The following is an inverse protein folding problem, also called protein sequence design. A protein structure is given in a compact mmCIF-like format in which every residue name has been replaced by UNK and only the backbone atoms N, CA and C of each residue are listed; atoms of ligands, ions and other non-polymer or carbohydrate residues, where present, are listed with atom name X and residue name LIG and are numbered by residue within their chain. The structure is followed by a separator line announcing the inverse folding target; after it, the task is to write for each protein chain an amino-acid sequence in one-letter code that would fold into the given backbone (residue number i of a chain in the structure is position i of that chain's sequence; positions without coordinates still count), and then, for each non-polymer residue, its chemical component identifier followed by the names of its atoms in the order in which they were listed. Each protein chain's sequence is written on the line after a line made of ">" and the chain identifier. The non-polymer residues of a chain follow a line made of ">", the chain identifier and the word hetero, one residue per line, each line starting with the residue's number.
data_IF_447691759267
#
_entry.id   IF_447691759267
#
_cell.length_a   1.000
_cell.length_b   1.000
_cell.length_c   1.000
_cell.angle_alpha   90.00
_cell.angle_beta   90.00
_cell.angle_gamma   90.00
#
_symmetry.space_group_name_H-M   'P 1'
#
loop_
_entity.id
_entity.type
_entity.pdbx_description
1 polymer ?
#
# COMPACT_ATOMS: atom_id res chain seq x y z
N UNK A 1 27.90 -8.16 -9.75
CA UNK A 1 27.91 -7.01 -8.68
C UNK A 1 27.30 -7.15 -7.51
N UNK A 2 28.27 -7.07 -6.46
CA UNK A 2 28.14 -7.19 -5.19
C UNK A 2 26.95 -6.55 -4.31
N UNK A 3 26.08 -6.98 -3.82
CA UNK A 3 25.01 -7.10 -3.22
C UNK A 3 25.05 -6.53 -2.46
N UNK A 4 25.15 -5.21 -1.62
CA UNK A 4 25.02 -4.58 -0.48
C UNK A 4 23.93 -5.52 0.88
N UNK A 5 24.49 -6.11 1.52
CA UNK A 5 23.55 -6.53 2.54
C UNK A 5 23.28 -5.30 3.41
N UNK A 6 22.36 -5.06 3.82
CA UNK A 6 21.58 -4.54 4.81
C UNK A 6 21.80 -4.81 6.26
N UNK A 7 22.61 -4.54 7.50
CA UNK A 7 22.90 -5.24 9.01
C UNK A 7 21.26 -4.83 9.18
N UNK A 8 20.67 -5.64 9.82
CA UNK A 8 19.29 -5.22 10.50
C UNK A 8 19.22 -5.81 12.04
N UNK A 9 20.42 -5.94 12.39
CA UNK A 9 20.80 -6.51 13.88
C UNK A 9 20.31 -5.63 14.82
N UNK A 10 20.00 -4.23 14.43
CA UNK A 10 20.28 -3.40 15.78
C UNK A 10 18.64 -2.43 15.14
N UNK A 11 17.60 -3.48 14.26
CA UNK A 11 16.63 -2.80 14.10
C UNK A 11 15.82 -3.64 14.56
N UNK A 12 14.51 -3.40 15.14
CA UNK A 12 13.80 -3.56 16.44
C UNK A 12 12.25 -3.85 15.72
N UNK A 13 11.23 -4.55 16.35
CA UNK A 13 10.00 -4.41 15.21
C UNK A 13 8.81 -4.01 15.81
N UNK A 14 8.07 -3.39 14.85
CA UNK A 14 6.96 -2.47 15.29
C UNK A 14 5.62 -3.41 14.56
N UNK A 15 4.44 -3.61 15.02
CA UNK A 15 3.39 -3.56 14.87
C UNK A 15 2.98 -2.72 14.08
N UNK A 16 2.24 -3.71 12.57
CA UNK A 16 2.06 -2.47 11.14
C UNK A 16 0.79 -1.72 11.90
N UNK A 17 0.23 -1.95 12.43
CA UNK A 17 -1.44 -1.46 12.92
C UNK A 17 -1.06 -0.03 13.84
N UNK A 18 0.04 -0.34 14.74
CA UNK A 18 0.85 0.80 15.78
C UNK A 18 1.35 2.13 14.78
N UNK A 19 1.52 1.42 13.38
CA UNK A 19 2.04 2.45 12.18
C UNK A 19 1.54 3.31 11.51
N UNK A 20 0.75 2.40 11.24
CA UNK A 20 -0.38 2.67 10.13
C UNK A 20 -1.85 2.85 9.99
N UNK A 21 -2.23 3.31 9.50
CA UNK A 21 -4.19 2.87 9.43
C UNK A 21 -4.89 2.93 8.26
N UNK A 22 -5.98 2.03 7.89
CA UNK A 22 -6.48 1.85 6.80
C UNK A 22 -7.49 2.98 6.57
N UNK A 23 -7.53 3.36 5.60
CA UNK A 23 -8.28 4.66 5.06
C UNK A 23 -9.93 4.22 4.82
N UNK A 24 -10.79 4.98 5.05
CA UNK A 24 -12.13 4.55 4.26
C UNK A 24 -12.93 4.96 3.44
N UNK A 25 -11.73 4.63 2.39
CA UNK A 25 -12.13 5.02 1.14
C UNK A 25 -12.98 4.06 0.49
N UNK A 26 -14.41 5.17 -0.49
CA UNK A 26 -15.63 4.28 -1.22
C UNK A 26 -15.20 4.84 -2.21
N UNK A 27 -16.19 4.53 -3.48
CA UNK A 27 -16.64 4.66 -4.52
C UNK A 27 -17.62 5.09 -4.09
N UNK A 28 -17.51 6.91 -4.62
CA UNK A 28 -18.56 7.50 -4.71
C UNK A 28 -19.41 7.62 -5.38
N UNK A 29 -19.67 7.33 -6.84
CA UNK A 29 -20.62 6.94 -7.75
C UNK A 29 -21.25 6.05 -7.45
N UNK A 30 -22.67 6.18 -7.14
CA UNK A 30 -23.91 5.26 -6.98
C UNK A 30 -23.89 4.42 -8.13
N UNK A 31 -23.78 4.64 -9.35
CA UNK A 31 -23.85 4.19 -10.28
C UNK A 31 -23.22 3.62 -11.33
N UNK A 32 -21.88 3.49 -10.40
CA UNK A 32 -20.60 2.84 -10.99
C UNK A 32 -20.63 1.58 -11.74
N UNK A 33 -19.96 1.96 -12.85
CA UNK A 33 -20.32 0.30 -13.93
C UNK A 33 -18.59 -0.29 -14.19
N UNK A 34 -18.10 -0.68 -14.00
CA UNK A 34 -16.86 -1.40 -14.39
C UNK A 34 -16.40 -1.27 -15.76
N UNK A 35 -17.85 -1.16 -15.97
CA UNK A 35 -17.17 -1.53 -17.78
C UNK A 35 -17.21 -0.30 -18.43
N UNK A 36 -18.35 1.01 -17.95
CA UNK A 36 -18.32 1.69 -18.54
C UNK A 36 -17.16 3.07 -17.60
N UNK A 37 -17.14 2.88 -16.19
CA UNK A 37 -16.59 3.96 -15.92
C UNK A 37 -14.59 3.48 -15.82
N UNK A 38 -14.53 2.96 -16.23
CA UNK A 38 -13.16 2.56 -16.01
C UNK A 38 -12.15 2.67 -17.02
N UNK A 39 -10.99 2.45 -17.20
CA UNK A 39 -10.08 2.31 -18.84
C UNK A 39 -8.61 1.69 -18.59
N UNK A 40 -8.50 0.73 -19.02
CA UNK A 40 -7.16 0.09 -19.14
C UNK A 40 -5.96 0.61 -19.02
N UNK A 41 -6.45 2.06 -19.74
CA UNK A 41 -5.17 2.98 -20.20
C UNK A 41 -5.82 4.85 -19.49
N UNK A 42 -4.34 5.11 -18.96
CA UNK A 42 -4.55 6.28 -18.41
C UNK A 42 -4.75 7.43 -19.65
N UNK A 43 -6.12 8.32 -19.38
CA UNK A 43 -6.48 9.27 -20.36
C UNK A 43 -6.78 10.97 -19.50
N UNK A 44 -7.31 11.66 -20.49
CA UNK A 44 -7.85 12.54 -19.88
C UNK A 44 -9.16 12.57 -19.23
N UNK A 45 -10.36 11.72 -19.59
CA UNK A 45 -11.57 11.61 -18.47
C UNK A 45 -10.69 10.27 -17.54
N UNK A 46 -9.84 9.52 -17.98
CA UNK A 46 -10.08 8.49 -17.49
C UNK A 46 -8.37 8.48 -16.52
N UNK A 47 -7.81 9.71 -15.77
CA UNK A 47 -7.02 10.04 -14.81
C UNK A 47 -6.35 9.31 -13.64
N UNK A 48 -7.23 8.75 -13.17
CA UNK A 48 -6.89 8.67 -11.29
C UNK A 48 -6.50 6.89 -11.46
N UNK A 49 -5.26 7.10 -11.63
CA UNK A 49 -4.93 5.30 -11.02
C UNK A 49 -5.77 4.93 -9.80
N UNK A 50 -6.34 3.86 -10.28
CA UNK A 50 -7.18 2.60 -9.60
C UNK A 50 -6.34 1.84 -9.19
N UNK A 51 -6.14 1.18 -7.90
CA UNK A 51 -5.30 -0.31 -7.39
C UNK A 51 -6.76 -1.06 -6.76
N UNK A 52 -6.07 -2.87 -7.49
CA UNK A 52 -6.78 -3.68 -6.81
C UNK A 52 -6.48 -4.94 -6.61
N UNK A 53 -6.70 -6.16 -7.48
CA UNK A 53 -5.73 -7.17 -7.53
C UNK A 53 -5.29 -7.41 -8.93
N UNK A 54 -4.13 -6.36 -8.65
CA UNK A 54 -3.05 -6.73 -9.70
C UNK A 54 -1.94 -6.84 -9.23
N UNK A 55 -1.28 -8.07 -9.79
CA UNK A 55 0.47 -7.92 -9.62
C UNK A 55 1.28 -7.70 -10.62
N UNK A 56 2.08 -6.76 -10.22
CA UNK A 56 3.18 -5.84 -10.97
C UNK A 56 1.86 -4.60 -11.20
N UNK A 57 2.61 -3.82 -12.04
CA UNK A 57 2.12 -2.05 -12.47
C UNK A 57 1.75 -1.27 -11.58
N UNK A 58 2.80 -1.62 -10.40
CA UNK A 58 2.60 -0.98 -9.20
C UNK A 58 1.47 -1.01 -8.30
N UNK A 59 0.39 -2.03 -8.74
CA UNK A 59 -0.79 -2.21 -8.16
C UNK A 59 -1.99 -1.99 -8.86
N UNK A 60 -1.73 -0.77 -10.17
CA UNK A 60 -2.78 -0.12 -10.75
C UNK A 60 -3.69 -1.10 -11.47
N UNK A 61 -4.39 -1.18 -11.65
CA UNK A 61 -5.10 -2.32 -12.51
C UNK A 61 -5.90 -1.61 -13.70
N UNK A 62 -6.58 -0.14 -13.07
CA UNK A 62 -7.87 0.67 -14.03
C UNK A 62 -7.11 2.25 -13.74
N UNK A 63 -7.67 2.87 -14.81
CA UNK A 63 -7.63 4.40 -14.51
C UNK A 63 -9.42 4.97 -14.66
N UNK A 64 -9.81 5.63 -13.78
CA UNK A 64 -11.14 6.03 -13.30
C UNK A 64 -11.40 7.41 -13.27
N UNK A 65 -12.14 8.06 -13.20
CA UNK A 65 -12.57 9.35 -13.02
C UNK A 65 -12.69 9.95 -11.66
N UNK A 66 -12.30 10.96 -11.57
CA UNK A 66 -11.29 11.60 -9.93
C UNK A 66 -12.65 11.78 -9.35
N UNK A 67 -13.87 12.07 -9.72
CA UNK A 67 -15.21 12.57 -9.47
C UNK A 67 -16.01 11.68 -9.32
N UNK A 68 -15.61 9.98 -9.64
CA UNK A 68 -15.93 9.06 -9.10
C UNK A 68 -15.58 8.11 -7.47
N UNK A 69 -14.44 8.61 -7.44
CA UNK A 69 -13.63 8.03 -6.26
C UNK A 69 -13.39 8.40 -5.24
N UNK A 70 -13.50 8.47 -3.98
CA UNK A 70 -12.51 8.89 -2.85
C UNK A 70 -11.42 8.57 -3.11
N UNK A 71 -10.16 9.84 -2.90
CA UNK A 71 -8.73 9.53 -3.03
C UNK A 71 -8.07 10.35 -1.94
N UNK A 72 -7.20 9.59 -1.74
CA UNK A 72 -5.71 9.43 -1.10
C UNK A 72 -4.40 9.69 -1.83
N UNK A 73 -3.61 10.65 -1.56
CA UNK A 73 -2.09 10.39 -1.82
C UNK A 73 -1.49 9.93 -0.39
N UNK A 74 0.35 9.87 -1.25
CA UNK A 74 1.17 9.57 -0.07
C UNK A 74 0.97 8.32 0.76
N UNK A 75 0.23 6.90 -0.10
CA UNK A 75 -0.68 6.05 0.60
C UNK A 75 0.10 4.54 0.28
N UNK A 76 -0.14 3.16 0.94
CA UNK A 76 0.50 2.14 0.61
C UNK A 76 -0.43 1.34 0.36
N UNK A 77 -0.78 0.61 -1.03
CA UNK A 77 -2.07 -0.11 -1.31
C UNK A 77 -1.45 -1.90 -0.71
N UNK A 78 -2.77 -2.64 -0.22
CA UNK A 78 -2.29 -4.03 -0.01
C UNK A 78 -3.16 -4.59 -0.61
N UNK A 79 -2.99 -5.93 -1.35
CA UNK A 79 -4.03 -6.56 -2.14
C UNK A 79 -4.15 -7.60 -0.91
N UNK A 80 -5.97 -7.66 -1.16
CA UNK A 80 -6.41 -8.15 -0.16
C UNK A 80 -7.22 -9.49 -0.64
N UNK A 81 -7.39 -9.74 -1.69
CA UNK A 81 -7.36 -11.27 -2.40
C UNK A 81 -7.00 -11.07 -4.13
N UNK A 82 -6.79 -11.92 -4.79
CA UNK A 82 -6.52 -12.24 -6.19
C UNK A 82 -5.76 -13.73 -6.11
N UNK A 83 -5.42 -14.37 -7.20
CA UNK A 83 -5.37 -15.60 -7.09
C UNK A 83 -3.42 -15.59 -6.41
N UNK A 84 -3.10 -14.83 -7.44
CA UNK A 84 -1.63 -14.51 -7.67
C UNK A 84 -0.92 -12.96 -6.37
N UNK A 85 -1.70 -12.32 -6.50
CA UNK A 85 -1.42 -11.26 -5.97
C UNK A 85 -1.79 -11.12 -4.58
N UNK A 86 -2.45 -11.88 -3.83
CA UNK A 86 -3.37 -11.75 -2.60
C UNK A 86 -1.78 -11.44 -1.70
N UNK A 87 -1.48 -10.40 -0.77
CA UNK A 87 -0.72 -9.72 -0.03
C UNK A 87 0.59 -8.76 -0.71
N UNK A 88 0.54 -8.70 -2.11
CA UNK A 88 1.26 -7.54 -2.59
C UNK A 88 0.92 -6.32 -2.36
N UNK A 89 2.10 -5.56 -2.24
CA UNK A 89 1.95 -4.07 -1.52
C UNK A 89 2.82 -3.03 -2.11
N UNK A 90 2.46 -2.14 -2.33
CA UNK A 90 2.91 -1.06 -3.36
C UNK A 90 2.91 0.67 -2.71
N UNK A 91 3.89 1.12 -2.89
CA UNK A 91 3.71 2.60 -2.17
C UNK A 91 3.01 2.96 -3.30
N UNK A 92 1.94 3.71 -3.08
CA UNK A 92 1.09 5.10 -4.10
C UNK A 92 1.41 6.46 -3.22
N UNK A 93 2.36 7.25 -3.94
CA UNK A 93 2.41 8.41 -3.94
C UNK A 93 1.41 9.06 -4.40
N UNK A 94 0.93 9.26 -5.01
CA UNK A 94 0.24 9.79 -6.18
C UNK A 94 -1.09 9.61 -5.73
N UNK A 95 -2.24 10.74 -6.20
CA UNK A 95 -3.33 10.18 -5.69
C UNK A 95 -4.02 8.95 -6.50
N UNK A 96 -4.82 8.34 -5.31
CA UNK A 96 -5.11 6.98 -5.67
C UNK A 96 -6.35 6.51 -5.29
N UNK A 97 -7.33 5.92 -6.11
CA UNK A 97 -8.64 5.20 -5.95
C UNK A 97 -8.47 3.69 -5.64
N UNK A 98 -9.32 3.06 -5.09
CA UNK A 98 -9.22 1.88 -4.65
C UNK A 98 -10.68 1.05 -4.96
N UNK A 99 -10.54 -0.28 -5.57
CA UNK A 99 -11.81 -0.81 -5.70
C UNK A 99 -11.54 -2.08 -4.85
N UNK A 100 -12.16 -3.13 -5.37
CA UNK A 100 -13.02 -4.00 -4.10
C UNK A 100 -11.77 -5.01 -3.36
N UNK A 101 -10.50 -5.42 -4.14
CA UNK A 101 -9.85 -6.45 -3.94
C UNK A 101 -8.40 -5.95 -3.33
N UNK A 102 -8.52 -4.71 -3.01
CA UNK A 102 -7.24 -4.12 -2.29
C UNK A 102 -7.25 -2.64 -1.49
N UNK A 103 -7.15 -2.30 -0.68
CA UNK A 103 -7.34 -1.08 0.24
C UNK A 103 -5.82 -0.35 0.23
N UNK A 104 -5.94 1.04 0.48
CA UNK A 104 -4.95 1.67 1.14
C UNK A 104 -4.99 2.05 2.78
N UNK A 105 -3.65 1.90 3.21
CA UNK A 105 -3.07 2.45 3.82
C UNK A 105 -1.91 3.52 4.40
N UNK A 106 -2.19 4.13 5.62
CA UNK A 106 -1.27 5.80 5.58
C UNK A 106 -0.38 5.64 6.70
N UNK A 107 0.74 6.30 6.69
CA UNK A 107 0.93 6.04 7.96
C UNK A 107 0.73 7.10 9.18
N UNK A 108 0.08 6.79 10.07
CA UNK A 108 -0.30 7.90 11.38
C UNK A 108 0.24 9.02 11.64
N UNK A 109 1.79 8.95 11.88
CA UNK A 109 2.96 10.55 11.61
C UNK A 109 2.36 11.23 10.50
N UNK A 110 1.96 12.14 9.80
CA UNK A 110 1.80 12.83 9.11
C UNK A 110 2.94 13.78 8.97
N UNK A 111 4.59 13.43 9.69
CA UNK A 111 5.10 14.18 9.02
C UNK A 111 6.44 13.43 7.97
N UNK A 112 5.82 12.46 8.35
CA UNK A 112 6.36 11.30 7.30
C UNK A 112 6.00 11.47 5.80
N UNK A 113 6.53 12.14 4.67
CA UNK A 113 5.86 12.58 3.31
C UNK A 113 6.80 12.31 2.66
N UNK A 114 7.36 11.28 2.64
CA UNK A 114 7.98 11.01 1.76
C UNK A 114 7.80 9.63 0.88
N UNK A 115 7.74 9.74 -0.55
CA UNK A 115 7.83 8.66 -1.26
C UNK A 115 8.82 7.64 -0.97
N UNK A 116 10.03 7.69 -0.57
CA UNK A 116 11.00 6.71 -0.36
C UNK A 116 10.75 6.39 1.23
N UNK A 117 10.21 6.89 2.17
CA UNK A 117 9.96 5.98 3.41
C UNK A 117 8.54 5.25 2.61
N UNK A 118 8.11 5.48 2.06
CA UNK A 118 6.47 4.91 1.37
C UNK A 118 6.80 3.32 0.96
N UNK A 119 8.22 3.64 -0.13
CA UNK A 119 8.22 2.55 -0.70
C UNK A 119 9.25 1.67 0.19
N UNK A 120 10.30 2.02 0.91
CA UNK A 120 10.56 1.15 2.21
C UNK A 120 10.10 0.39 2.50
N UNK A 121 8.41 0.93 3.46
CA UNK A 121 7.77 0.67 4.41
C UNK A 121 6.79 -0.55 3.54
N UNK A 122 7.09 -0.09 2.14
CA UNK A 122 5.99 -0.92 1.51
C UNK A 122 6.98 -2.61 1.22
N UNK A 123 8.32 -2.67 0.61
CA UNK A 123 9.00 -3.61 0.93
C UNK A 123 8.43 -4.47 2.16
N UNK A 124 9.46 -3.86 3.15
CA UNK A 124 9.31 -4.67 4.81
C UNK A 124 7.60 -5.25 5.09
N UNK A 125 7.15 -4.33 5.00
CA UNK A 125 5.21 -4.85 4.87
C UNK A 125 5.09 -6.25 4.17
N UNK A 126 5.62 -5.89 3.04
CA UNK A 126 5.39 -6.82 1.43
C UNK A 126 6.11 -8.77 2.19
N UNK A 127 7.07 -8.16 2.79
CA UNK A 127 8.24 -9.37 3.03
C UNK A 127 7.96 -9.86 4.32
N UNK A 128 6.88 -9.08 5.11
CA UNK A 128 6.37 -9.98 6.40
C UNK A 128 4.86 -10.46 6.25
N UNK A 129 3.78 -10.03 5.44
CA UNK A 129 2.83 -10.59 5.07
C UNK A 129 2.86 -11.72 3.47
N UNK A 130 3.46 -11.51 2.48
CA UNK A 130 2.97 -11.96 1.20
C UNK A 130 2.75 -13.28 1.19
N UNK A 131 3.63 -13.93 2.33
CA UNK A 131 3.28 -15.89 2.51
C UNK A 131 2.43 -16.00 3.03
N UNK A 132 2.13 -14.91 3.72
CA UNK A 132 0.97 -15.84 5.06
C UNK A 132 -0.17 -15.60 4.96
N UNK A 133 -0.90 -15.02 3.54
CA UNK A 133 -2.13 -15.05 3.18
C UNK A 133 -2.14 -15.88 1.36
N UNK A 134 -3.51 -16.15 1.40
CA UNK A 134 -3.76 -16.68 0.09
C UNK A 134 -4.78 -16.16 -0.40
N UNK A 135 -5.03 -16.84 -1.82
CA UNK A 135 -6.76 -16.86 -2.51
C UNK A 135 -8.33 -17.08 -0.94
N UNK A 136 -7.63 -18.16 -0.46
CA UNK A 136 -8.38 -18.63 0.18
C UNK A 136 -8.30 -18.44 1.70
N UNK A 137 -7.37 -17.55 2.06
CA UNK A 137 -6.71 -16.92 3.22
C UNK A 137 -6.81 -15.54 3.29
N UNK A 138 -8.00 -14.09 3.27
CA UNK A 138 -7.63 -12.85 2.32
C UNK A 138 -6.42 -12.02 3.50
N UNK A 139 -5.66 -11.47 2.65
CA UNK A 139 -5.02 -10.37 3.79
C UNK A 139 -5.77 -9.32 3.82
N UNK A 140 -6.90 -9.39 5.24
CA UNK A 140 -7.58 -8.49 5.26
C UNK A 140 -6.84 -7.32 6.57
N UNK A 141 -7.41 -6.16 6.64
CA UNK A 141 -6.23 -5.35 7.42
C UNK A 141 -6.18 -5.87 9.40
N UNK A 142 -7.95 -6.27 9.67
CA UNK A 142 -7.62 -6.88 10.82
C UNK A 142 -6.69 -7.98 11.16
N UNK A 143 -6.48 -8.74 10.42
CA UNK A 143 -4.92 -9.95 10.37
C UNK A 143 -3.86 -9.16 9.59
N UNK A 144 -3.66 -8.52 8.93
CA UNK A 144 -2.59 -7.93 8.67
C UNK A 144 -1.68 -7.10 9.36
N UNK A 145 -2.72 -5.95 10.14
CA UNK A 145 -2.52 -4.94 10.88
C UNK A 145 -1.54 -5.52 12.94
N UNK A 146 -1.84 -6.72 12.75
CA UNK A 146 -0.91 -7.27 13.98
C UNK A 146 0.12 -8.24 13.91
N UNK A 147 0.13 -8.11 12.53
CA UNK A 147 1.96 -8.56 12.12
C UNK A 147 3.12 -7.53 12.67
N UNK A 148 4.35 -8.26 12.89
CA UNK A 148 5.42 -7.18 13.18
C UNK A 148 6.31 -7.35 11.46
N UNK A 149 7.04 -5.76 11.54
CA UNK A 149 7.79 -5.79 10.59
C UNK A 149 9.41 -5.21 11.91
N UNK A 150 10.33 -4.98 10.71
CA UNK A 150 11.72 -4.98 11.32
C UNK A 150 11.85 -3.10 10.85
N UNK A 151 12.46 -2.48 11.92
CA UNK A 151 12.21 -1.34 11.08
C UNK A 151 13.94 -0.65 11.55
N UNK A 152 14.69 0.02 10.93
CA UNK A 152 15.49 0.84 11.41
C UNK A 152 15.07 1.99 12.78
N UNK A 153 15.72 1.55 13.85
CA UNK A 153 15.75 2.67 14.97
C UNK A 153 16.40 3.87 15.63
N UNK A 154 15.76 5.16 16.12
CA UNK A 154 16.84 6.12 16.33
C UNK A 154 17.20 5.81 17.67
N UNK A 155 18.03 7.01 17.86
CA UNK A 155 18.08 6.85 19.41
C UNK A 155 17.30 6.92 20.75
N UNK A 156 16.12 7.20 20.51
CA UNK A 156 14.83 7.15 21.10
C UNK A 156 14.17 5.97 21.18
N UNK A 157 14.72 4.86 20.51
CA UNK A 157 13.77 3.79 20.13
C UNK A 157 12.58 3.81 19.47
N UNK A 158 12.22 4.99 18.94
CA UNK A 158 11.33 4.54 17.51
C UNK A 158 11.74 4.49 16.34
N UNK A 159 10.87 4.67 15.26
CA UNK A 159 11.61 3.96 14.14
C UNK A 159 12.16 5.54 13.32
N UNK A 160 13.28 5.07 12.67
CA UNK A 160 14.40 5.83 11.53
C UNK A 160 14.05 6.21 10.49
N UNK A 161 12.67 7.40 10.48
CA UNK A 161 12.33 7.79 9.15
C UNK A 161 13.44 8.44 8.70
N UNK A 162 14.06 9.26 9.40
CA UNK A 162 15.52 9.97 7.68
C UNK A 162 16.24 8.95 7.59
N UNK A 163 16.53 7.84 8.08
CA UNK A 163 17.19 6.75 7.24
C UNK A 163 16.51 6.14 6.48
N UNK A 164 15.39 6.06 6.64
CA UNK A 164 14.49 5.47 5.73
C UNK A 164 14.12 6.29 4.78
N UNK A 165 14.44 7.49 4.72
CA UNK A 165 13.75 9.04 3.53
C UNK A 165 15.36 9.14 2.92
N UNK A 166 16.34 8.31 3.26
CA UNK A 166 17.71 8.40 2.67
C UNK A 166 18.23 8.23 1.35
#
# INVERSE_FOLDING_TARGET
>A
MTMLKIDTVNWNDFIIGDLLEKLPLTIKNENFNKTLDVSEVQTKEFNLPLVNAKHGNNGIMYYGREEDFDTAEMTIDIVQNGAIATGDVYAQPQKTGVLWDAYLVKPKNNNIASKYTLMFLATVIEKAIKDRFSYDDKCVWDKASVLSIKLPVSSSGNPDWDYMDS
#
